data_IF_064201916203
#
_entry.id   IF_064201916203
#
_cell.length_a   1.000
_cell.length_b   1.000
_cell.length_c   1.000
_cell.angle_alpha   90.00
_cell.angle_beta   90.00
_cell.angle_gamma   90.00
#
_symmetry.space_group_name_H-M   'P 1'
#
loop_
_entity.id
_entity.type
_entity.pdbx_description
1 polymer ?
#
# COMPACT_ATOMS: atom_id res chain seq x y z
N UNK A 1 10.67 -16.65 -1.90
CA UNK A 1 11.15 -15.37 -1.26
C UNK A 1 11.30 -13.80 -2.08
N UNK A 2 12.11 -14.43 -2.55
CA UNK A 2 12.76 -13.06 -2.94
C UNK A 2 11.23 -11.87 -3.63
N UNK A 3 10.64 -12.96 -4.73
CA UNK A 3 9.42 -12.42 -5.65
C UNK A 3 8.57 -11.20 -4.41
N UNK A 4 8.94 -11.91 -2.98
CA UNK A 4 8.16 -10.57 -1.95
C UNK A 4 8.64 -10.01 -1.63
N UNK A 5 10.07 -9.70 -1.37
CA UNK A 5 11.08 -9.11 -0.48
C UNK A 5 10.91 -7.64 -1.57
N UNK A 6 11.21 -8.42 -2.64
CA UNK A 6 11.45 -6.86 -3.81
C UNK A 6 10.40 -6.40 -3.97
N UNK A 7 9.10 -6.94 -4.05
CA UNK A 7 7.80 -6.27 -4.29
C UNK A 7 7.67 -5.54 -2.56
N UNK A 8 8.13 -6.02 -1.82
CA UNK A 8 7.77 -5.02 -0.31
C UNK A 8 8.52 -3.90 -0.61
N UNK A 9 9.89 -4.03 -1.16
CA UNK A 9 10.40 -3.19 -0.85
C UNK A 9 10.12 -1.59 -2.17
N UNK A 10 9.18 -1.75 -3.67
CA UNK A 10 8.97 -1.68 -4.90
C UNK A 10 7.98 -0.59 -3.53
N UNK A 11 6.59 -1.31 -3.12
CA UNK A 11 5.35 -0.52 -2.51
C UNK A 11 6.01 0.63 -1.32
N UNK A 12 7.32 -0.22 -0.60
CA UNK A 12 7.95 0.96 0.05
C UNK A 12 8.03 2.33 -0.85
N UNK A 13 8.97 2.14 -1.68
CA UNK A 13 9.16 3.22 -2.04
C UNK A 13 7.98 3.96 -2.74
N UNK A 14 7.26 3.63 -3.04
CA UNK A 14 6.16 4.18 -3.57
C UNK A 14 5.17 5.14 -2.57
N UNK A 15 5.49 4.36 -1.11
CA UNK A 15 4.22 5.27 -0.26
C UNK A 15 5.49 6.07 0.50
N UNK A 16 7.23 6.38 0.18
CA UNK A 16 7.81 7.49 0.63
C UNK A 16 7.73 8.61 -0.36
N UNK A 17 7.83 8.11 -1.60
CA UNK A 17 6.90 9.23 -2.61
C UNK A 17 5.79 9.74 -2.33
N UNK A 18 4.47 8.73 -2.37
CA UNK A 18 3.58 9.77 -1.99
C UNK A 18 3.27 10.13 -0.71
N UNK A 19 4.02 10.05 0.75
CA UNK A 19 4.77 10.73 1.80
C UNK A 19 4.95 12.37 1.02
N UNK A 20 5.61 12.43 -0.08
CA UNK A 20 6.29 13.79 -0.50
C UNK A 20 5.03 14.67 -1.50
N UNK A 21 4.67 13.97 -1.89
CA UNK A 21 3.69 14.66 -3.00
C UNK A 21 1.98 14.57 -2.58
N UNK A 22 1.63 13.62 -2.02
CA UNK A 22 0.10 13.83 -1.31
C UNK A 22 -0.34 13.03 -2.56
N UNK A 23 0.03 12.51 -3.68
CA UNK A 23 -1.01 12.56 -4.79
C UNK A 23 -1.45 10.85 -5.06
N UNK A 24 -2.20 10.53 -4.59
CA UNK A 24 -3.13 9.47 -4.24
C UNK A 24 -3.17 8.64 -5.78
N UNK A 25 -3.61 9.45 -6.61
CA UNK A 25 -3.16 8.30 -8.10
C UNK A 25 -2.28 8.29 -8.37
N UNK A 26 -1.34 8.80 -8.26
CA UNK A 26 0.29 8.46 -8.46
C UNK A 26 0.70 6.54 -7.66
N UNK A 27 0.44 7.23 -6.54
CA UNK A 27 0.45 6.01 -5.50
C UNK A 27 -0.63 4.80 -6.01
N UNK A 28 -1.84 4.64 -6.40
CA UNK A 28 -2.54 3.82 -7.40
C UNK A 28 -2.16 3.15 -8.30
N UNK A 29 -1.53 3.96 -9.38
CA UNK A 29 -1.50 3.92 -10.59
C UNK A 29 0.05 3.28 -10.81
N UNK A 30 0.83 3.29 -9.63
CA UNK A 30 2.40 2.82 -9.25
C UNK A 30 1.82 1.26 -8.71
N UNK A 31 1.02 1.28 -7.94
CA UNK A 31 0.66 0.25 -7.00
C UNK A 31 0.11 -0.89 -8.16
N UNK A 32 -0.75 -0.37 -9.09
CA UNK A 32 -1.44 -1.14 -10.36
C UNK A 32 -0.15 -1.73 -11.41
N UNK A 33 0.72 -0.70 -11.58
CA UNK A 33 2.05 -0.90 -12.15
C UNK A 33 2.89 -2.13 -11.42
N UNK A 34 3.02 -2.40 -10.04
CA UNK A 34 3.82 -3.89 -9.74
C UNK A 34 2.87 -4.71 -9.55
N UNK A 35 1.59 -4.84 -9.05
CA UNK A 35 0.49 -5.81 -9.24
C UNK A 35 0.60 -6.69 -10.82
N UNK A 36 0.93 -5.92 -11.72
CA UNK A 36 0.99 -6.77 -13.34
C UNK A 36 2.41 -6.94 -13.37
N UNK A 37 3.25 -6.35 -13.20
CA UNK A 37 4.63 -6.59 -13.19
C UNK A 37 5.15 -7.72 -12.28
N UNK A 38 3.97 -8.43 -11.24
CA UNK A 38 4.36 -9.29 -10.26
C UNK A 38 3.29 -10.12 -10.78
N UNK A 39 2.99 -10.46 -11.83
CA UNK A 39 1.81 -11.34 -12.19
C UNK A 39 0.58 -12.18 -11.80
N UNK A 40 0.95 -12.98 -11.31
CA UNK A 40 -1.15 -13.98 -10.80
C UNK A 40 -1.17 -13.66 -9.71
N UNK A 41 -2.08 -13.49 -8.95
CA UNK A 41 -2.29 -13.69 -7.36
C UNK A 41 -2.96 -12.35 -7.02
N UNK A 42 -3.74 -12.78 -6.25
CA UNK A 42 -4.43 -11.01 -5.25
C UNK A 42 -3.24 -10.67 -3.88
N UNK A 43 -3.18 -9.67 -3.80
CA UNK A 43 -1.95 -8.43 -3.13
C UNK A 43 -2.74 -8.30 -2.20
N UNK A 44 -1.93 -8.38 -0.74
CA UNK A 44 -2.48 -7.60 0.66
C UNK A 44 -1.69 -7.27 1.11
N UNK A 45 -1.69 -6.05 1.08
CA UNK A 45 -1.06 -5.12 2.31
C UNK A 45 -1.49 -4.97 3.57
N UNK A 46 -0.56 -4.74 4.74
CA UNK A 46 -0.44 -4.78 5.68
C UNK A 46 0.30 -3.69 6.69
N UNK A 47 -0.27 -2.67 7.21
CA UNK A 47 0.78 -1.75 7.26
C UNK A 47 1.50 -1.50 8.94
N UNK A 48 0.70 -2.28 9.88
CA UNK A 48 1.87 -2.61 11.23
C UNK A 48 1.83 -4.45 11.20
N UNK A 49 2.50 -4.64 12.11
CA UNK A 49 2.75 -5.89 12.16
C UNK A 49 1.63 -6.39 13.37
N UNK A 50 0.94 -7.39 13.25
CA UNK A 50 -0.46 -7.49 14.08
C UNK A 50 -1.61 -6.75 13.57
N UNK A 51 -0.93 -6.69 12.47
CA UNK A 51 -2.53 -5.90 11.45
C UNK A 51 -3.26 -7.13 11.22
N UNK A 52 -4.47 -7.83 11.42
CA UNK A 52 -5.44 -8.38 11.19
C UNK A 52 -5.94 -7.71 9.70
N UNK A 53 -6.64 -6.59 9.58
CA UNK A 53 -6.76 -6.25 8.28
C UNK A 53 -6.17 -6.31 7.27
N UNK A 54 -6.12 -6.94 6.07
CA UNK A 54 -5.81 -6.60 5.07
C UNK A 54 -6.33 -6.00 3.45
N UNK A 55 -5.64 -4.99 3.20
CA UNK A 55 -5.98 -3.60 2.16
C UNK A 55 -5.53 -4.18 0.60
N UNK A 56 -6.50 -4.62 -0.28
CA UNK A 56 -5.80 -4.69 -1.63
C UNK A 56 -5.72 -3.45 -2.07
N UNK A 57 -5.09 -3.35 -3.04
CA UNK A 57 -4.80 -1.96 -3.73
C UNK A 57 -6.36 -1.80 -4.15
N UNK A 58 -7.43 -1.77 -4.66
CA UNK A 58 -8.94 -1.73 -4.63
C UNK A 58 -9.31 -0.94 -3.63
N UNK A 59 -9.29 -1.12 -2.02
CA UNK A 59 -9.54 -1.00 -1.48
C UNK A 59 -9.01 0.60 -0.97
N UNK A 60 -7.63 0.20 -1.25
CA UNK A 60 -6.57 1.56 -1.05
C UNK A 60 -7.50 2.90 -2.01
N UNK A 61 -7.71 2.19 -3.23
CA UNK A 61 -8.28 3.13 -4.86
C UNK A 61 -9.84 3.90 -3.90
N UNK A 62 -10.58 3.22 -3.17
CA UNK A 62 -11.95 3.19 -2.57
C UNK A 62 -11.54 4.20 -1.42
N UNK A 63 -10.66 3.99 -0.57
CA UNK A 63 -10.40 4.99 0.42
C UNK A 63 -9.59 6.13 0.47
N UNK A 64 -9.03 6.03 -0.53
CA UNK A 64 -8.03 7.53 -0.85
C UNK A 64 -8.61 8.23 -2.24
N UNK A 65 -9.62 7.63 -2.71
CA UNK A 65 -10.66 8.59 -4.09
C UNK A 65 -10.76 9.96 -3.72
N UNK A 66 -11.56 10.11 -2.43
CA UNK A 66 -11.55 11.39 -1.98
C UNK A 66 -10.81 11.73 -0.47
N UNK A 67 -10.66 13.40 0.23
CA UNK A 67 -10.58 13.41 1.36
C UNK A 67 -11.69 13.50 2.34
N UNK A 68 -13.15 13.20 1.58
CA UNK A 68 -14.45 12.69 2.11
C UNK A 68 -14.46 11.16 2.61
N UNK A 69 -13.88 10.49 2.32
CA UNK A 69 -13.47 9.33 2.41
C UNK A 69 -13.69 8.72 4.05
N UNK A 70 -15.13 8.37 4.51
CA UNK A 70 -14.56 7.72 6.00
C UNK A 70 -13.30 6.83 6.43
N UNK A 71 -12.30 6.19 5.99
CA UNK A 71 -11.09 5.94 6.07
C UNK A 71 -9.77 6.64 5.38
N UNK A 72 -10.12 8.00 5.32
CA UNK A 72 -8.93 8.88 3.72
C UNK A 72 -7.99 9.04 4.58
N UNK A 73 -8.35 9.49 5.96
CA UNK A 73 -7.52 9.90 7.28
C UNK A 73 -7.05 8.88 7.97
N UNK A 74 -7.34 7.69 8.49
CA UNK A 74 -6.96 6.74 9.06
C UNK A 74 -5.87 5.66 8.22
N UNK A 75 -6.04 5.70 6.52
CA UNK A 75 -5.39 4.97 5.65
C UNK A 75 -3.92 5.72 5.61
N UNK A 76 -3.98 7.09 5.60
CA UNK A 76 -3.14 8.03 5.30
C UNK A 76 -1.80 7.68 6.72
N UNK A 77 -2.86 7.75 7.90
CA UNK A 77 -1.92 7.54 9.03
C UNK A 77 -1.46 5.92 9.85
N UNK A 78 -2.02 4.82 8.77
CA UNK A 78 -1.67 3.85 9.03
C UNK A 78 -0.32 3.71 8.13
N UNK A 79 -0.90 4.43 6.97
CA UNK A 79 0.62 4.92 5.85
C UNK A 79 2.12 5.19 6.51
N UNK A 80 1.58 6.14 7.26
CA UNK A 80 2.84 6.65 8.01
C UNK A 80 3.30 5.53 8.79
N UNK A 81 2.69 5.20 9.89
CA UNK A 81 2.98 4.50 10.66
C UNK A 81 3.73 3.06 10.35
N UNK A 82 3.34 2.60 9.01
CA UNK A 82 3.66 1.59 8.31
C UNK A 82 5.45 1.19 8.16
N UNK A 83 5.31 2.90 7.43
CA UNK A 83 7.08 3.69 6.97
C UNK A 83 8.16 3.96 7.95
N UNK A 84 7.68 4.62 9.07
CA UNK A 84 8.14 4.97 10.43
C UNK A 84 8.53 3.51 11.45
N UNK A 85 7.81 2.26 11.02
CA UNK A 85 8.26 1.27 11.91
C UNK A 85 9.18 0.16 10.83
N UNK A 86 8.84 0.43 9.85
CA UNK A 86 8.99 -0.70 9.07
C UNK A 86 8.18 -1.85 8.71
N UNK A 87 7.02 -1.33 9.21
CA UNK A 87 6.11 -2.67 9.61
C UNK A 87 5.53 -3.21 8.49
N UNK A 88 5.38 -2.84 7.55
CA UNK A 88 4.75 -3.37 6.29
C UNK A 88 5.00 -4.61 6.03
N UNK A 89 3.63 -5.62 5.67
CA UNK A 89 3.82 -6.92 5.40
C UNK A 89 2.95 -6.87 4.09
N UNK A 90 3.13 -7.48 3.12
CA UNK A 90 2.98 -7.81 2.04
C UNK A 90 2.62 -9.55 1.84
N UNK A 91 1.02 -9.87 1.52
CA UNK A 91 0.77 -11.19 1.42
C UNK A 91 0.34 -11.48 -0.43
N UNK A 92 0.37 -12.26 -0.70
CA UNK A 92 0.13 -13.38 -1.95
C UNK A 92 -0.76 -14.23 -1.50
N UNK A 93 -1.91 -14.28 -2.36
CA UNK A 93 -2.61 -15.85 -2.61
C UNK A 93 -2.33 -16.65 -3.12
#
# INVERSE_FOLDING_TARGET
>A
MARATAYKEAVTALLQEFQQTHEAQELIDGLRQLEEAAGEGERWLRFFEGDTGATSIGDLEHHLAAPSQPNYRSVLESMDISLEQGGLQVRFS
#
